data_IF_445040093290
#
_entry.id   IF_445040093290
#
_cell.length_a   1.000
_cell.length_b   1.000
_cell.length_c   1.000
_cell.angle_alpha   90.00
_cell.angle_beta   90.00
_cell.angle_gamma   90.00
#
_symmetry.space_group_name_H-M   'P 1'
#
loop_
_entity.id
_entity.type
_entity.pdbx_description
1 polymer ?
#
# COMPACT_ATOMS: atom_id res chain seq x y z
N UNK A 1 -31.18 -23.07 42.19
CA UNK A 1 -31.10 -23.74 41.94
C UNK A 1 -31.73 -24.74 41.15
N UNK A 2 -32.65 -25.14 41.08
CA UNK A 2 -33.21 -25.83 39.74
C UNK A 2 -32.98 -25.24 38.66
N UNK A 3 -33.06 -24.25 38.08
CA UNK A 3 -32.31 -23.25 36.97
C UNK A 3 -31.14 -23.40 36.51
N UNK A 4 -29.95 -23.60 37.32
CA UNK A 4 -28.59 -24.00 37.12
C UNK A 4 -28.38 -25.80 37.56
N UNK A 5 -29.34 -26.52 37.72
CA UNK A 5 -29.04 -27.32 37.23
C UNK A 5 -29.93 -28.04 35.59
N UNK A 6 -30.94 -27.37 35.41
CA UNK A 6 -30.81 -27.72 33.67
C UNK A 6 -29.85 -27.03 33.24
N UNK A 7 -29.48 -25.93 33.26
CA UNK A 7 -28.67 -25.30 32.88
C UNK A 7 -27.30 -26.30 32.22
N UNK A 8 -26.63 -26.98 33.96
CA UNK A 8 -25.69 -28.34 33.58
C UNK A 8 -26.02 -28.89 32.76
N UNK A 9 -27.42 -29.74 33.22
CA UNK A 9 -27.61 -30.81 32.09
C UNK A 9 -27.32 -30.27 30.59
N UNK A 10 -27.76 -29.18 30.11
CA UNK A 10 -28.07 -28.88 28.66
C UNK A 10 -26.18 -28.60 28.41
N UNK A 11 -25.63 -28.38 29.44
CA UNK A 11 -24.01 -27.53 28.80
C UNK A 11 -23.34 -29.10 28.93
N UNK A 12 -23.41 -30.21 29.69
CA UNK A 12 -23.14 -31.57 29.73
C UNK A 12 -23.46 -32.41 28.08
N UNK A 13 -25.19 -32.08 27.53
CA UNK A 13 -25.38 -32.47 26.60
C UNK A 13 -24.97 -32.48 25.50
N UNK A 14 -24.89 -30.92 25.65
CA UNK A 14 -23.75 -30.33 24.36
C UNK A 14 -22.66 -30.67 24.57
N UNK A 15 -21.71 -31.25 25.35
CA UNK A 15 -20.91 -31.31 25.84
C UNK A 15 -20.27 -32.79 24.63
N UNK A 16 -21.67 -33.51 25.20
CA UNK A 16 -21.48 -35.45 24.87
C UNK A 16 -21.54 -35.08 23.05
N UNK A 17 -22.40 -34.23 22.91
CA UNK A 17 -22.60 -34.18 21.43
C UNK A 17 -21.68 -33.50 20.81
N UNK A 18 -20.79 -32.54 20.89
CA UNK A 18 -19.69 -31.81 20.22
C UNK A 18 -18.88 -33.09 20.16
N UNK A 19 -18.57 -33.72 21.64
CA UNK A 19 -17.51 -35.51 21.68
C UNK A 19 -17.59 -36.31 20.25
N UNK A 20 -19.40 -36.08 20.50
CA UNK A 20 -19.03 -37.31 19.91
C UNK A 20 -19.06 -37.01 18.05
N UNK A 21 -19.66 -35.99 17.61
CA UNK A 21 -19.05 -34.93 16.21
C UNK A 21 -17.46 -34.91 16.18
N UNK A 22 -16.91 -34.60 17.06
CA UNK A 22 -15.01 -34.81 16.63
C UNK A 22 -14.87 -36.14 16.29
N UNK A 23 -15.24 -37.35 17.29
CA UNK A 23 -15.07 -38.79 16.69
C UNK A 23 -15.68 -38.77 15.34
N UNK A 24 -16.77 -38.70 14.90
CA UNK A 24 -17.51 -39.20 13.53
C UNK A 24 -16.81 -38.05 12.55
N UNK A 25 -16.04 -36.93 12.55
CA UNK A 25 -15.45 -36.59 12.21
C UNK A 25 -14.30 -36.31 11.87
N UNK A 26 -13.47 -37.20 12.55
CA UNK A 26 -12.21 -37.75 12.95
C UNK A 26 -11.21 -36.44 13.04
N UNK A 27 -11.55 -35.47 13.58
CA UNK A 27 -10.77 -33.85 13.81
C UNK A 27 -10.65 -33.33 14.77
N UNK A 28 -9.59 -33.53 15.93
CA UNK A 28 -8.76 -33.03 16.91
C UNK A 28 -8.86 -31.72 17.15
N UNK A 29 -9.94 -31.06 16.35
CA UNK A 29 -9.61 -29.56 16.04
C UNK A 29 -10.63 -28.88 17.24
N UNK A 30 -11.96 -29.96 17.02
CA UNK A 30 -12.92 -30.18 18.02
C UNK A 30 -12.26 -29.93 19.39
N UNK A 31 -11.24 -30.48 19.45
CA UNK A 31 -10.85 -30.74 20.95
C UNK A 31 -10.96 -29.14 21.75
N UNK A 32 -10.74 -28.32 21.09
CA UNK A 32 -10.67 -26.65 21.23
C UNK A 32 -12.33 -26.58 22.26
N UNK A 33 -12.92 -26.76 21.52
CA UNK A 33 -14.67 -26.28 21.94
C UNK A 33 -14.73 -27.05 22.65
N UNK A 34 -14.45 -28.66 23.38
CA UNK A 34 -14.62 -29.31 23.96
C UNK A 34 -13.75 -28.76 25.55
N UNK A 35 -12.48 -28.15 25.18
CA UNK A 35 -11.82 -27.96 26.28
C UNK A 35 -12.44 -26.25 26.89
N UNK A 36 -12.99 -25.53 25.84
CA UNK A 36 -13.80 -24.35 26.38
C UNK A 36 -15.10 -24.76 27.03
N UNK A 37 -15.51 -25.90 26.21
CA UNK A 37 -17.08 -26.16 26.94
C UNK A 37 -16.80 -26.81 28.46
N UNK A 38 -15.73 -27.14 28.57
CA UNK A 38 -15.12 -27.92 30.05
C UNK A 38 -14.83 -26.88 30.90
N UNK A 39 -14.24 -25.94 30.63
CA UNK A 39 -14.02 -24.65 31.23
C UNK A 39 -15.41 -24.11 32.04
N UNK A 40 -16.01 -24.07 30.99
CA UNK A 40 -17.05 -23.09 31.36
C UNK A 40 -18.26 -23.95 32.11
N UNK A 41 -18.56 -25.11 31.88
CA UNK A 41 -19.01 -25.85 32.61
C UNK A 41 -18.32 -26.07 34.67
N UNK A 42 -16.90 -26.12 34.49
CA UNK A 42 -16.09 -26.50 35.92
C UNK A 42 -16.54 -24.61 36.30
N UNK A 43 -16.43 -23.54 35.73
CA UNK A 43 -16.98 -21.98 36.30
C UNK A 43 -18.23 -22.33 36.70
N UNK A 44 -19.20 -22.61 36.29
CA UNK A 44 -20.26 -23.00 36.75
C UNK A 44 -20.57 -24.13 37.86
N UNK A 45 -19.65 -25.20 38.01
CA UNK A 45 -19.38 -25.68 39.62
C UNK A 45 -19.20 -25.66 40.46
N UNK A 46 -18.08 -24.82 40.23
CA UNK A 46 -17.30 -23.84 40.93
C UNK A 46 -18.11 -23.19 42.04
N UNK A 47 -18.76 -22.23 41.01
CA UNK A 47 -19.86 -21.14 41.73
C UNK A 47 -20.83 -21.56 42.16
N UNK A 48 -21.07 -22.88 41.76
CA UNK A 48 -22.72 -23.23 42.68
C UNK A 48 -22.44 -23.89 43.80
N UNK A 49 -20.94 -24.33 44.50
CA UNK A 49 -20.04 -24.83 45.35
C UNK A 49 -19.86 -24.17 46.34
N UNK A 50 -18.96 -23.30 45.91
CA UNK A 50 -18.01 -22.41 46.75
C UNK A 50 -18.29 -20.85 46.69
N UNK A 51 -18.99 -20.26 46.03
CA UNK A 51 -19.61 -18.64 46.16
C UNK A 51 -20.81 -19.01 46.62
N UNK A 52 -21.30 -17.71 47.74
CA UNK A 52 -22.35 -17.49 48.05
C UNK A 52 -22.59 -16.03 47.56
N UNK A 53 -23.61 -16.21 46.86
CA UNK A 53 -23.88 -15.09 46.05
C UNK A 53 -23.81 -15.58 44.42
N UNK A 54 -24.68 -14.77 43.66
CA UNK A 54 -24.50 -14.86 41.88
C UNK A 54 -23.84 -13.97 41.46
N UNK A 55 -22.80 -14.56 41.24
CA UNK A 55 -21.62 -13.34 40.37
C UNK A 55 -22.38 -13.46 38.69
N UNK A 56 -23.24 -12.53 38.28
CA UNK A 56 -23.76 -12.41 37.08
C UNK A 56 -22.59 -12.46 36.21
N UNK A 57 -21.60 -11.88 35.98
CA UNK A 57 -20.36 -12.24 35.08
C UNK A 57 -19.62 -13.48 34.93
N UNK A 58 -19.69 -14.57 35.80
CA UNK A 58 -18.81 -15.68 35.74
C UNK A 58 -19.86 -16.84 35.30
N UNK A 59 -21.37 -16.28 35.42
CA UNK A 59 -22.60 -17.15 35.21
C UNK A 59 -22.97 -16.81 33.42
N UNK A 60 -22.36 -15.48 33.19
CA UNK A 60 -22.28 -15.04 31.70
C UNK A 60 -21.13 -16.17 30.81
N UNK A 61 -20.07 -15.32 31.40
CA UNK A 61 -18.95 -16.56 30.73
C UNK A 61 -19.47 -17.70 30.87
N UNK A 62 -19.45 -18.50 31.74
CA UNK A 62 -20.13 -19.44 31.87
C UNK A 62 -20.96 -20.54 30.51
N UNK A 63 -22.22 -19.52 30.67
CA UNK A 63 -23.04 -19.47 29.48
C UNK A 63 -22.59 -19.74 27.78
N UNK A 64 -21.68 -18.27 27.83
CA UNK A 64 -21.28 -18.29 26.87
C UNK A 64 -20.00 -19.53 26.21
N UNK A 65 -19.65 -19.81 26.78
CA UNK A 65 -18.49 -20.81 26.88
C UNK A 65 -19.00 -22.47 26.66
N UNK A 66 -19.79 -22.23 27.45
CA UNK A 66 -20.76 -24.08 27.34
C UNK A 66 -21.79 -24.43 26.54
N UNK A 67 -22.25 -23.36 26.32
CA UNK A 67 -23.28 -23.93 25.61
C UNK A 67 -23.60 -22.62 24.42
N UNK A 68 -23.54 -21.13 24.16
CA UNK A 68 -23.48 -20.26 23.34
C UNK A 68 -22.59 -20.66 22.30
N UNK A 69 -21.61 -21.06 22.62
CA UNK A 69 -20.54 -21.14 21.72
C UNK A 69 -20.56 -22.53 21.08
N UNK A 70 -20.69 -24.05 21.47
CA UNK A 70 -21.14 -24.88 20.68
C UNK A 70 -22.33 -24.39 19.79
N UNK A 71 -23.97 -23.61 20.26
CA UNK A 71 -24.86 -23.69 19.35
C UNK A 71 -24.37 -22.79 17.79
N UNK A 72 -23.48 -22.00 18.10
CA UNK A 72 -23.54 -20.89 17.00
C UNK A 72 -22.33 -21.76 16.21
N UNK A 73 -21.13 -23.02 16.86
CA UNK A 73 -20.92 -23.64 15.68
C UNK A 73 -21.70 -24.60 14.89
N UNK A 74 -22.52 -25.73 15.57
CA UNK A 74 -23.47 -25.68 15.02
C UNK A 74 -24.50 -25.16 13.90
N UNK A 75 -24.76 -24.11 14.30
CA UNK A 75 -25.59 -23.33 13.07
C UNK A 75 -24.83 -23.10 12.27
N UNK A 76 -23.86 -22.43 12.44
CA UNK A 76 -22.98 -22.25 11.15
C UNK A 76 -22.79 -23.22 10.20
N UNK A 77 -22.17 -24.70 10.99
CA UNK A 77 -22.29 -26.21 10.24
C UNK A 77 -23.65 -26.36 9.46
N UNK A 78 -23.97 -26.57 10.10
CA UNK A 78 -25.83 -26.69 9.69
C UNK A 78 -25.79 -26.30 8.13
N UNK A 79 -25.80 -24.36 8.51
CA UNK A 79 -25.74 -23.67 7.66
C UNK A 79 -24.71 -23.89 6.03
N UNK A 80 -23.80 -24.97 6.04
CA UNK A 80 -22.74 -24.97 5.28
C UNK A 80 -22.21 -23.78 4.86
N UNK A 81 -21.82 -22.95 5.80
CA UNK A 81 -21.44 -21.73 5.49
C UNK A 81 -19.75 -21.99 5.61
N UNK A 82 -19.47 -22.51 7.34
CA UNK A 82 -17.88 -22.72 7.53
C UNK A 82 -17.94 -24.05 8.46
N UNK A 83 -17.20 -24.70 7.99
CA UNK A 83 -16.65 -25.60 9.53
C UNK A 83 -15.65 -25.13 9.98
N UNK A 84 -15.90 -25.36 11.57
CA UNK A 84 -15.34 -24.73 12.55
C UNK A 84 -13.75 -24.82 12.99
N UNK A 85 -13.39 -26.33 12.59
CA UNK A 85 -11.99 -26.34 12.26
C UNK A 85 -11.16 -25.31 11.11
N UNK A 86 -12.05 -24.73 9.88
CA UNK A 86 -11.35 -24.13 9.19
C UNK A 86 -11.08 -22.86 9.84
N UNK A 87 -12.61 -22.22 10.06
CA UNK A 87 -12.98 -21.22 10.68
C UNK A 87 -11.65 -20.84 11.80
N UNK A 88 -11.36 -21.76 12.69
CA UNK A 88 -10.32 -21.99 13.70
C UNK A 88 -8.84 -21.84 12.79
N UNK A 89 -8.45 -22.25 12.01
CA UNK A 89 -7.02 -22.01 11.64
C UNK A 89 -7.10 -20.90 10.88
N UNK A 90 -7.88 -20.24 10.28
CA UNK A 90 -7.91 -18.79 9.58
C UNK A 90 -7.97 -17.99 10.86
N UNK A 91 -8.85 -18.13 12.14
CA UNK A 91 -8.52 -17.24 13.06
C UNK A 91 -6.71 -17.46 13.91
N UNK A 92 -5.91 -18.56 13.63
CA UNK A 92 -4.76 -19.22 14.32
C UNK A 92 -4.09 -18.14 13.51
N UNK A 93 -4.28 -18.67 12.22
CA UNK A 93 -3.16 -17.69 10.85
C UNK A 93 -3.58 -16.07 11.27
N UNK A 94 -4.35 -15.58 11.18
CA UNK A 94 -4.73 -13.93 11.46
C UNK A 94 -3.85 -13.55 12.70
N UNK A 95 -4.09 -14.61 13.37
CA UNK A 95 -3.65 -13.94 14.91
C UNK A 95 -1.71 -13.95 15.06
N UNK A 96 -1.50 -15.42 14.57
CA UNK A 96 0.16 -15.37 13.37
C UNK A 96 0.36 -13.92 12.72
N UNK A 97 -0.23 -13.49 11.80
CA UNK A 97 -0.15 -12.70 11.08
C UNK A 97 0.27 -10.91 11.89
N UNK A 98 -0.69 -10.76 12.96
CA UNK A 98 -1.33 -9.62 13.86
C UNK A 98 0.30 -9.70 14.92
N UNK A 99 0.97 -10.88 15.00
CA UNK A 99 1.99 -11.08 15.66
C UNK A 99 3.43 -10.81 15.03
N UNK A 100 3.30 -10.33 13.67
CA UNK A 100 4.55 -10.80 13.13
C UNK A 100 5.30 -12.15 12.45
N UNK A 101 4.18 -13.28 12.91
CA UNK A 101 5.00 -14.62 13.15
C UNK A 101 4.05 -15.08 11.14
N UNK A 102 4.91 -14.24 10.39
CA UNK A 102 4.63 -14.50 8.75
C UNK A 102 4.61 -16.01 8.48
N UNK A 103 5.81 -16.79 8.95
CA UNK A 103 6.33 -18.26 8.65
C UNK A 103 5.25 -18.68 8.71
N UNK A 104 5.25 -18.86 10.64
CA UNK A 104 4.18 -19.86 10.90
C UNK A 104 2.61 -19.66 10.37
N UNK A 105 1.83 -18.36 10.52
CA UNK A 105 0.81 -18.13 9.38
C UNK A 105 0.57 -19.13 8.48
N UNK A 106 1.95 -18.96 7.21
CA UNK A 106 2.03 -19.45 5.95
C UNK A 106 1.98 -20.88 6.16
N UNK A 107 2.57 -21.19 7.26
CA UNK A 107 2.54 -23.51 7.40
C UNK A 107 1.11 -23.32 7.56
N UNK A 108 0.23 -22.83 8.61
CA UNK A 108 -1.64 -22.97 9.01
C UNK A 108 -2.08 -22.77 7.52
N UNK A 109 -2.01 -21.97 6.73
CA UNK A 109 -2.80 -21.63 5.81
C UNK A 109 -2.73 -22.55 4.31
N UNK A 110 -0.96 -22.85 4.44
CA UNK A 110 -0.79 -23.98 3.63
C UNK A 110 -1.70 -25.83 4.12
N UNK A 111 -1.82 -25.80 5.27
CA UNK A 111 -2.46 -26.68 5.68
C UNK A 111 -4.07 -26.43 5.71
N UNK A 112 -3.74 -25.49 5.95
CA UNK A 112 -5.90 -25.55 5.65
C UNK A 112 -6.53 -25.19 4.42
N UNK A 113 -5.00 -25.11 3.21
CA UNK A 113 -5.91 -24.87 1.84
C UNK A 113 -5.55 -26.62 1.45
N UNK A 114 -4.96 -27.19 1.81
CA UNK A 114 -4.60 -28.68 1.63
C UNK A 114 -5.87 -29.57 2.00
N UNK A 115 -6.52 -29.21 3.43
CA UNK A 115 -7.26 -29.71 3.74
C UNK A 115 -8.92 -29.26 3.29
N UNK A 116 -9.20 -28.09 2.99
CA UNK A 116 -9.98 -27.62 2.63
C UNK A 116 -9.68 -26.31 1.11
N UNK A 117 -9.71 -27.05 0.43
CA UNK A 117 -9.23 -26.39 -1.07
C UNK A 117 -10.15 -25.45 -1.49
N UNK A 118 -11.24 -25.52 -1.08
CA UNK A 118 -12.32 -24.07 -1.38
C UNK A 118 -11.93 -23.25 -0.17
N UNK A 119 -11.67 -23.14 0.46
CA UNK A 119 -11.05 -22.55 1.58
C UNK A 119 -11.20 -20.82 0.88
N UNK A 120 -11.60 -19.90 0.89
CA UNK A 120 -11.50 -18.49 0.50
C UNK A 120 -11.04 -17.73 0.86
N UNK A 121 -10.84 -17.56 1.82
CA UNK A 121 -9.89 -16.68 2.87
C UNK A 121 -8.72 -17.19 3.11
N UNK A 122 -8.92 -18.75 3.29
CA UNK A 122 -7.47 -19.37 3.24
C UNK A 122 -6.33 -18.37 2.22
N UNK A 123 -6.91 -19.04 0.77
CA UNK A 123 -6.69 -18.62 -0.38
C UNK A 123 -5.94 -16.93 -0.61
N UNK A 124 -6.70 -16.29 0.21
CA UNK A 124 -6.92 -14.86 0.05
C UNK A 124 -5.88 -14.56 1.18
N UNK A 125 -5.52 -14.98 2.72
CA UNK A 125 -4.57 -14.71 3.57
C UNK A 125 -3.35 -15.23 2.82
N UNK A 126 -3.16 -16.56 2.21
CA UNK A 126 -1.66 -16.96 2.04
C UNK A 126 -1.55 -15.85 0.59
N UNK A 127 -2.30 -16.01 -0.01
CA UNK A 127 -2.03 -14.35 -1.11
C UNK A 127 -1.05 -13.11 -0.98
N UNK A 128 -2.10 -12.71 0.41
CA UNK A 128 -1.27 -11.69 1.60
C UNK A 128 -0.04 -11.72 1.98
N UNK A 129 0.39 -13.07 2.39
CA UNK A 129 1.61 -13.61 3.07
C UNK A 129 2.67 -13.22 1.18
N UNK A 130 2.14 -13.91 0.73
CA UNK A 130 3.06 -14.28 -0.55
C UNK A 130 3.13 -12.40 -1.11
N UNK A 131 2.71 -11.71 -0.83
CA UNK A 131 2.70 -10.37 -1.46
C UNK A 131 3.46 -9.65 -0.47
N UNK A 132 3.78 -9.63 0.76
CA UNK A 132 4.40 -9.14 1.85
C UNK A 132 5.93 -9.97 1.61
N UNK A 133 5.67 -11.50 1.41
CA UNK A 133 7.25 -11.58 1.05
C UNK A 133 7.87 -11.48 -0.58
N UNK A 134 7.36 -10.37 -1.39
CA UNK A 134 7.78 -9.99 -2.57
C UNK A 134 7.30 -11.42 -3.60
N UNK A 135 6.78 -12.18 -2.95
CA UNK A 135 6.52 -13.63 -4.32
C UNK A 135 5.00 -12.99 -4.88
N UNK A 136 5.45 -12.26 -6.05
CA UNK A 136 3.84 -11.45 -6.90
C UNK A 136 3.28 -12.64 -7.47
N UNK A 137 3.91 -13.28 -8.60
CA UNK A 137 3.25 -14.88 -9.09
C UNK A 137 2.62 -15.79 -8.43
N UNK A 138 3.29 -16.17 -6.94
CA UNK A 138 2.13 -17.34 -6.00
C UNK A 138 0.97 -16.41 -5.54
N UNK A 139 1.53 -14.87 -4.70
CA UNK A 139 0.25 -14.45 -4.66
C UNK A 139 -0.93 -13.89 -5.70
N UNK A 140 -0.23 -13.67 -6.78
CA UNK A 140 -1.68 -13.55 -7.86
C UNK A 140 -2.27 -14.79 -7.85
N UNK A 141 -2.07 -16.04 -8.19
CA UNK A 141 -2.12 -17.26 -8.42
C UNK A 141 -3.19 -17.54 -6.93
N UNK A 142 -2.72 -17.42 -5.81
CA UNK A 142 -3.53 -17.84 -4.34
C UNK A 142 -4.99 -16.65 -4.54
N UNK A 143 -4.97 -15.48 -5.11
CA UNK A 143 -6.06 -14.65 -5.38
C UNK A 143 -6.92 -14.92 -6.70
N UNK A 144 -6.15 -15.52 -7.36
CA UNK A 144 -7.02 -16.22 -8.72
C UNK A 144 -8.36 -17.13 -7.99
N UNK A 145 -7.84 -18.20 -7.38
CA UNK A 145 -8.53 -19.36 -6.49
C UNK A 145 -9.48 -18.82 -5.80
N UNK A 146 -9.05 -17.70 -5.08
CA UNK A 146 -10.01 -16.87 -3.84
C UNK A 146 -11.23 -16.26 -4.83
N UNK A 147 -11.04 -15.85 -6.17
CA UNK A 147 -11.89 -15.60 -6.59
C UNK A 147 -12.59 -16.44 -7.48
N UNK A 148 -11.96 -17.69 -8.11
CA UNK A 148 -13.05 -18.33 -8.81
C UNK A 148 -14.11 -18.65 -7.64
N UNK A 149 -13.76 -18.99 -6.12
CA UNK A 149 -14.32 -19.42 -5.37
C UNK A 149 -15.71 -18.10 -4.82
N UNK A 150 -15.25 -17.30 -5.12
CA UNK A 150 -15.73 -16.60 -4.14
C UNK A 150 -15.94 -15.15 -5.45
N UNK A 151 -16.52 -15.37 -6.51
CA UNK A 151 -16.59 -14.03 -7.90
C UNK A 151 -16.95 -12.62 -7.37
N UNK A 152 -17.67 -12.71 -6.05
CA UNK A 152 -18.52 -11.46 -5.71
C UNK A 152 -17.44 -10.22 -4.85
N UNK A 153 -16.11 -11.32 -4.60
CA UNK A 153 -15.40 -10.12 -3.61
C UNK A 153 -14.46 -9.46 -4.86
N UNK A 154 -15.16 -8.01 -4.99
CA UNK A 154 -14.19 -7.35 -5.66
C UNK A 154 -12.85 -6.72 -5.50
N UNK A 155 -12.54 -6.65 -3.77
CA UNK A 155 -11.21 -6.06 -3.61
C UNK A 155 -10.28 -7.34 -4.06
N UNK A 156 -10.34 -8.25 -4.22
CA UNK A 156 -9.34 -9.11 -4.58
C UNK A 156 -8.79 -8.74 -6.07
N UNK A 157 -10.04 -8.50 -6.96
CA UNK A 157 -9.31 -8.30 -8.52
C UNK A 157 -8.66 -6.79 -8.42
N UNK A 158 -8.74 -5.96 -7.01
CA UNK A 158 -8.08 -4.83 -6.81
C UNK A 158 -6.61 -5.01 -6.65
N UNK A 159 -6.33 -6.23 -5.64
CA UNK A 159 -5.24 -6.54 -5.02
C UNK A 159 -4.26 -6.89 -6.35
N UNK A 160 -5.19 -7.70 -7.19
CA UNK A 160 -3.98 -8.70 -8.11
C UNK A 160 -3.91 -7.58 -9.40
N UNK A 161 -5.11 -6.13 -9.45
CA UNK A 161 -4.22 -5.31 -11.07
C UNK A 161 -3.13 -4.47 -10.07
N UNK A 162 -3.10 -4.37 -8.31
CA UNK A 162 -2.04 -3.79 -8.14
C UNK A 162 -0.79 -4.59 -8.11
N UNK A 163 -1.11 -5.70 -8.18
CA UNK A 163 0.06 -6.72 -7.94
C UNK A 163 0.47 -6.79 -9.46
N UNK A 164 -0.24 -7.05 -10.68
CA UNK A 164 0.14 -6.94 -12.33
C UNK A 164 0.78 -5.62 -12.30
N UNK A 165 -0.05 -3.89 -12.18
CA UNK A 165 0.94 -3.07 -11.91
C UNK A 165 2.30 -2.71 -11.67
N UNK A 166 2.61 -3.63 -10.07
CA UNK A 166 3.87 -3.48 -9.25
C UNK A 166 4.89 -4.50 -10.44
N UNK A 167 4.45 -5.68 -11.31
CA UNK A 167 5.22 -5.98 -12.40
C UNK A 167 5.41 -5.63 -13.73
N UNK A 168 4.72 -4.34 -13.98
CA UNK A 168 5.08 -3.80 -15.21
C UNK A 168 3.67 -4.28 -16.12
N UNK A 169 2.72 -5.40 -15.96
CA UNK A 169 2.07 -5.44 -16.79
C UNK A 169 0.40 -4.29 -16.62
N UNK A 170 0.52 -3.33 -17.04
CA UNK A 170 0.22 -1.72 -17.02
C UNK A 170 -1.67 -2.02 -18.15
N UNK A 171 -1.39 -2.93 -18.55
CA UNK A 171 -2.74 -3.24 -19.99
C UNK A 171 -3.48 -4.38 -19.56
N UNK A 172 -3.17 -5.23 -18.41
CA UNK A 172 -3.82 -6.04 -17.85
C UNK A 172 -3.80 -5.40 -16.44
N UNK A 173 -3.78 -5.21 -15.88
CA UNK A 173 -3.92 -4.42 -14.76
C UNK A 173 -4.99 -3.64 -15.01
N UNK A 174 -5.50 -2.77 -16.07
CA UNK A 174 -6.20 -1.37 -16.75
C UNK A 174 -7.21 -2.34 -16.92
N UNK A 175 -7.70 -3.22 -17.91
CA UNK A 175 -8.61 -4.20 -18.20
C UNK A 175 -9.40 -4.72 -17.02
N UNK A 176 -8.47 -5.41 -15.81
CA UNK A 176 -9.04 -5.79 -14.83
C UNK A 176 -9.86 -4.64 -14.19
N UNK A 177 -9.50 -3.45 -13.78
CA UNK A 177 -9.98 -2.46 -12.99
C UNK A 177 -11.09 -1.84 -13.78
N UNK A 178 -11.16 -1.80 -14.75
CA UNK A 178 -12.60 -1.31 -16.10
C UNK A 178 -13.29 -2.54 -15.69
N UNK A 179 -13.19 -4.05 -16.12
CA UNK A 179 -14.46 -4.66 -15.15
C UNK A 179 -14.79 -4.45 -13.99
N UNK A 180 -13.72 -4.14 -12.94
CA UNK A 180 -14.50 -3.98 -11.54
C UNK A 180 -15.44 -2.33 -11.89
N UNK A 181 -14.91 -1.46 -12.36
CA UNK A 181 -15.97 -0.63 -12.40
C UNK A 181 -16.77 -0.38 -12.74
N UNK A 182 -17.28 -0.99 -14.25
CA UNK A 182 -18.10 -1.56 -14.81
C UNK A 182 -19.15 -2.04 -14.09
N UNK A 183 -19.14 -2.87 -13.00
CA UNK A 183 -19.66 -3.67 -11.90
C UNK A 183 -20.22 -2.69 -10.84
N UNK A 184 -19.12 -2.01 -10.07
CA UNK A 184 -19.18 -1.16 -9.64
C UNK A 184 -18.31 0.16 -9.46
N UNK A 185 -18.80 1.28 -10.36
CA UNK A 185 -18.64 2.72 -10.66
C UNK A 185 -18.15 3.23 -9.43
N UNK A 186 -18.65 3.28 -7.92
CA UNK A 186 -18.09 3.69 -7.04
C UNK A 186 -16.56 3.47 -6.50
N UNK A 187 -16.28 2.38 -6.78
CA UNK A 187 -15.03 1.75 -6.36
C UNK A 187 -13.76 2.64 -6.59
N UNK A 188 -13.57 3.73 -5.25
CA UNK A 188 -12.47 4.48 -5.40
C UNK A 188 -11.13 4.14 -5.75
N UNK A 189 -10.74 2.88 -4.53
CA UNK A 189 -9.42 2.49 -5.38
C UNK A 189 -9.36 2.04 -6.48
N UNK A 190 -9.96 1.41 -7.48
CA UNK A 190 -10.00 0.89 -8.87
C UNK A 190 -9.62 2.12 -9.67
N UNK A 191 -10.47 3.37 -9.55
CA UNK A 191 -10.45 4.27 -10.10
C UNK A 191 -9.21 4.97 -9.79
N UNK A 192 -9.07 5.28 -8.82
CA UNK A 192 -7.36 6.11 -8.44
C UNK A 192 -6.48 5.22 -8.89
N UNK A 193 -6.36 4.01 -8.70
CA UNK A 193 -4.98 2.82 -9.54
C UNK A 193 -5.02 2.83 -10.89
N UNK A 194 -6.06 2.92 -11.60
CA UNK A 194 -6.65 3.25 -13.00
C UNK A 194 -6.22 4.20 -13.45
N UNK A 195 -6.29 5.34 -12.62
CA UNK A 195 -6.27 7.06 -13.04
C UNK A 195 -4.67 7.12 -13.18
N UNK A 196 -3.81 6.33 -12.31
CA UNK A 196 -2.45 6.84 -12.18
C UNK A 196 -1.97 5.73 -12.54
N UNK A 197 -1.97 4.60 -12.96
CA UNK A 197 -1.46 3.53 -14.27
C UNK A 197 -1.64 4.27 -15.37
N UNK A 198 -2.71 4.96 -15.70
CA UNK A 198 -2.81 6.05 -17.19
C UNK A 198 -2.20 7.28 -17.03
N UNK A 199 -1.83 8.35 -16.76
CA UNK A 199 -1.14 9.12 -16.03
C UNK A 199 0.47 8.45 -16.32
N UNK A 200 0.74 7.15 -15.69
CA UNK A 200 2.45 7.17 -15.89
C UNK A 200 2.54 6.77 -17.70
N UNK A 201 1.09 6.52 -18.30
CA UNK A 201 1.63 6.14 -19.55
C UNK A 201 1.10 7.70 -20.56
N UNK A 202 1.19 8.36 -19.38
CA UNK A 202 0.87 9.79 -20.59
C UNK A 202 -0.32 9.59 -21.13
N UNK A 203 -1.36 8.75 -20.79
CA UNK A 203 -2.63 8.95 -21.07
C UNK A 203 -3.65 9.70 -20.67
N UNK A 204 -2.91 10.75 -20.38
CA UNK A 204 -3.97 11.89 -19.66
C UNK A 204 -5.25 11.96 -19.82
N UNK A 205 -5.86 12.05 -21.00
CA UNK A 205 -7.36 11.93 -21.72
C UNK A 205 -8.22 11.03 -20.79
N UNK A 206 -7.56 9.70 -20.58
CA UNK A 206 -8.56 8.65 -20.20
C UNK A 206 -8.70 8.55 -18.73
N UNK A 207 -7.16 9.25 -17.77
CA UNK A 207 -7.22 9.43 -16.41
C UNK A 207 -8.67 10.14 -15.87
N UNK A 208 -8.51 11.44 -16.83
CA UNK A 208 -9.58 12.65 -16.66
C UNK A 208 -10.69 11.91 -16.79
N UNK A 209 -11.22 11.19 -17.74
CA UNK A 209 -12.71 10.38 -18.10
C UNK A 209 -13.13 9.53 -16.73
N UNK A 210 -11.80 9.18 -16.47
CA UNK A 210 -12.04 7.66 -15.24
C UNK A 210 -12.41 8.69 -14.20
N UNK A 211 -11.62 9.70 -13.70
CA UNK A 211 -12.30 10.21 -12.47
C UNK A 211 -13.38 11.04 -12.18
N UNK A 212 -13.71 11.93 -12.99
CA UNK A 212 -15.05 12.44 -13.73
C UNK A 212 -16.25 11.35 -13.65
N UNK A 213 -15.97 10.49 -13.86
CA UNK A 213 -16.99 9.03 -13.90
C UNK A 213 -17.22 9.38 -12.07
N UNK A 214 -15.73 8.74 -11.49
CA UNK A 214 -15.83 8.43 -10.06
C UNK A 214 -16.62 9.37 -9.34
N UNK A 215 -16.28 11.00 -9.96
CA UNK A 215 -16.73 12.07 -9.39
C UNK A 215 -18.79 11.97 -9.07
N UNK A 216 -18.91 11.57 -10.17
CA UNK A 216 -20.44 10.96 -9.67
C UNK A 216 -21.22 10.64 -8.72
N UNK A 217 -20.27 9.59 -8.53
CA UNK A 217 -20.62 8.58 -7.26
C UNK A 217 -20.19 9.52 -6.24
N UNK A 218 -18.85 10.02 -5.78
CA UNK A 218 -18.31 10.47 -4.69
C UNK A 218 -17.98 11.84 -5.05
N UNK A 219 -18.73 12.94 -4.99
CA UNK A 219 -18.50 14.72 -5.62
C UNK A 219 -18.05 15.58 -4.39
N UNK A 220 -17.57 14.54 -3.16
CA UNK A 220 -17.00 15.02 -2.13
C UNK A 220 -15.76 14.31 -2.08
N UNK A 221 -15.10 13.61 -3.17
CA UNK A 221 -14.21 12.87 -2.83
C UNK A 221 -12.60 14.20 -3.33
N UNK A 222 -12.11 14.81 -2.16
CA UNK A 222 -10.75 15.41 -2.54
C UNK A 222 -9.59 15.02 -3.46
N UNK A 223 -9.63 13.80 -3.22
CA UNK A 223 -8.78 13.12 -3.63
C UNK A 223 -8.78 12.79 -5.10
N UNK A 224 -9.85 12.63 -5.57
CA UNK A 224 -9.94 12.85 -7.06
C UNK A 224 -9.99 14.12 -7.45
N UNK A 225 -10.82 15.24 -7.34
CA UNK A 225 -10.10 16.54 -7.56
C UNK A 225 -8.46 16.95 -8.14
N UNK A 226 -8.12 16.61 -6.81
CA UNK A 226 -6.88 16.60 -6.81
C UNK A 226 -6.00 16.22 -7.80
N UNK A 227 -6.18 14.21 -8.17
CA UNK A 227 -5.84 13.29 -9.23
C UNK A 227 -6.03 14.46 -10.86
N UNK A 228 -7.41 14.69 -10.98
CA UNK A 228 -7.86 16.04 -12.01
C UNK A 228 -7.02 17.14 -11.83
N UNK A 229 -6.63 17.48 -10.90
CA UNK A 229 -5.35 19.02 -11.07
C UNK A 229 -3.91 18.29 -11.81
N UNK A 230 -3.61 17.18 -11.21
CA UNK A 230 -2.22 16.47 -11.76
C UNK A 230 -2.43 16.51 -13.41
N UNK A 231 -3.53 15.56 -13.54
CA UNK A 231 -3.59 15.16 -14.83
C UNK A 231 -3.76 16.27 -15.96
N UNK A 232 -4.97 17.17 -15.07
CA UNK A 232 -4.70 18.40 -16.24
C UNK A 232 -3.10 19.59 -16.39
N UNK A 233 -3.03 19.40 -15.20
CA UNK A 233 -0.94 19.49 -15.33
C UNK A 233 0.02 19.11 -16.18
N UNK A 234 -0.06 17.40 -16.61
CA UNK A 234 0.13 17.01 -17.26
C UNK A 234 0.09 17.13 -18.92
N UNK A 235 -1.28 18.30 -18.81
CA UNK A 235 -1.58 18.36 -20.23
C UNK A 235 -1.26 20.31 -20.56
N UNK A 236 -0.72 20.39 -19.54
CA UNK A 236 -0.24 21.65 -19.61
C UNK A 236 -1.64 22.63 -19.44
N UNK A 237 -2.70 22.24 -19.74
CA UNK A 237 -3.55 23.12 -18.73
C UNK A 237 -4.05 23.55 -17.57
N UNK A 238 -3.06 24.13 -17.33
CA UNK A 238 -2.68 25.00 -15.65
C UNK A 238 -4.47 25.67 -15.54
N UNK A 239 -4.81 26.44 -16.00
CA UNK A 239 -6.37 26.73 -15.54
C UNK A 239 -7.32 25.97 -15.13
N UNK A 240 -7.51 24.74 -15.73
CA UNK A 240 -8.50 23.53 -15.24
C UNK A 240 -7.09 23.08 -14.09
N UNK A 241 -6.10 22.80 -13.83
CA UNK A 241 -5.79 22.23 -12.95
C UNK A 241 -6.09 23.12 -11.94
N UNK A 242 -5.66 24.74 -11.85
CA UNK A 242 -5.77 25.48 -10.48
C UNK A 242 -7.21 25.16 -9.90
N UNK A 243 -8.26 25.01 -10.82
CA UNK A 243 -9.32 24.84 -10.30
C UNK A 243 -9.93 23.75 -9.58
N UNK A 244 -9.06 22.60 -9.74
CA UNK A 244 -9.51 20.98 -9.27
C UNK A 244 -8.51 21.32 -7.81
N UNK A 245 -7.66 21.85 -8.09
CA UNK A 245 -6.70 22.03 -7.03
C UNK A 245 -7.17 22.70 -5.87
N UNK A 246 -7.88 23.86 -6.16
CA UNK A 246 -8.74 25.11 -5.04
C UNK A 246 -9.66 24.13 -4.84
N UNK A 247 -10.33 23.24 -5.77
CA UNK A 247 -11.89 22.45 -4.97
C UNK A 247 -11.21 21.73 -4.34
N UNK A 248 -10.02 20.60 -4.80
CA UNK A 248 -9.82 19.92 -3.82
C UNK A 248 -9.23 20.44 -1.96
N UNK A 249 -8.38 21.43 -1.99
CA UNK A 249 -7.83 22.15 -0.79
C UNK A 249 -9.37 22.89 -0.15
N UNK A 250 -10.37 22.87 -0.86
CA UNK A 250 -11.68 23.60 -0.20
C UNK A 250 -11.89 22.42 0.41
N UNK A 251 -12.76 21.42 0.14
CA UNK A 251 -12.50 20.15 0.46
C UNK A 251 -12.02 19.46 1.57
N UNK A 252 -10.63 19.51 1.56
CA UNK A 252 -9.59 19.11 2.50
C UNK A 252 -8.57 20.47 2.88
N UNK A 253 -8.93 21.10 3.79
CA UNK A 253 -7.86 22.13 4.29
C UNK A 253 -6.58 21.41 4.65
N UNK A 254 -6.50 20.46 4.85
CA UNK A 254 -5.06 20.09 5.33
C UNK A 254 -4.14 19.08 4.04
N UNK A 255 -4.96 19.80 3.12
CA UNK A 255 -4.14 18.96 1.73
C UNK A 255 -3.05 19.61 1.35
N UNK A 256 -2.38 19.46 2.26
CA UNK A 256 -1.20 20.86 1.86
C UNK A 256 0.06 20.15 0.07
N UNK A 257 -0.23 18.87 -0.37
CA UNK A 257 0.03 18.57 -1.61
C UNK A 257 -0.75 19.67 -2.70
N UNK A 258 -1.71 19.91 -2.67
CA UNK A 258 -2.75 20.79 -3.10
C UNK A 258 -2.42 22.22 -3.63
N UNK A 259 -2.15 22.79 -1.90
CA UNK A 259 -1.22 24.07 -1.87
C UNK A 259 0.06 23.76 -2.42
N UNK A 260 0.81 23.09 -2.85
CA UNK A 260 2.37 22.87 -2.86
C UNK A 260 1.88 23.36 -4.71
N UNK A 261 0.87 22.61 -4.95
CA UNK A 261 0.58 22.90 -6.66
C UNK A 261 0.40 23.90 -7.14
N UNK A 262 -0.33 24.31 -6.26
CA UNK A 262 -1.36 25.59 -6.29
C UNK A 262 0.29 26.72 -6.68
N UNK A 263 0.81 26.88 -5.36
CA UNK A 263 2.12 27.55 -5.81
C UNK A 263 3.20 27.20 -6.37
N UNK A 264 2.97 26.23 -7.80
CA UNK A 264 4.11 25.90 -8.47
C UNK A 264 3.19 26.70 -10.01
N UNK A 265 1.47 26.59 -9.63
CA UNK A 265 1.19 27.23 -11.09
C UNK A 265 0.74 28.79 -10.67
N UNK A 266 0.93 29.00 -9.59
CA UNK A 266 1.07 30.22 -9.23
C UNK A 266 2.17 30.97 -10.01
N UNK A 267 3.22 30.25 -9.68
CA UNK A 267 4.68 30.67 -10.05
C UNK A 267 5.07 30.90 -11.65
N UNK A 268 4.32 29.93 -12.09
CA UNK A 268 4.03 29.82 -13.81
C UNK A 268 3.61 30.70 -14.33
N UNK A 269 2.44 31.68 -13.23
CA UNK A 269 1.45 32.92 -14.13
C UNK A 269 2.42 34.23 -13.39
N UNK A 270 3.39 34.28 -12.95
CA UNK A 270 3.96 35.25 -11.50
C UNK A 270 2.89 35.92 -10.91
N UNK A 271 2.12 35.08 -10.41
CA UNK A 271 1.17 35.87 -9.23
C UNK A 271 1.93 35.05 -7.40
N UNK A 272 3.60 35.80 -7.97
CA UNK A 272 4.66 35.48 -6.73
C UNK A 272 4.02 35.55 -5.29
N UNK A 273 3.34 36.58 -4.75
CA UNK A 273 2.80 36.76 -3.50
C UNK A 273 1.66 35.81 -2.90
N UNK A 274 0.65 35.09 -3.63
CA UNK A 274 -0.34 34.16 -3.39
C UNK A 274 0.71 32.71 -3.87
N UNK A 275 1.33 32.18 -4.86
CA UNK A 275 2.57 31.50 -4.43
C UNK A 275 3.27 31.35 -3.30
N UNK A 276 3.56 32.40 -2.69
CA UNK A 276 4.28 32.78 -1.83
C UNK A 276 3.52 32.01 -0.08
N UNK A 277 2.22 32.50 -0.13
CA UNK A 277 1.23 32.26 0.47
C UNK A 277 1.13 30.80 0.77
N UNK A 278 0.48 30.22 -0.34
CA UNK A 278 0.60 28.80 -0.51
C UNK A 278 1.86 27.54 0.00
N UNK A 279 2.94 28.21 -0.37
CA UNK A 279 3.65 27.67 0.35
C UNK A 279 4.35 27.91 1.62
N UNK A 280 3.84 28.98 2.06
CA UNK A 280 3.92 29.15 3.71
C UNK A 280 3.18 27.97 4.50
N UNK A 281 1.97 27.54 3.67
CA UNK A 281 0.98 26.67 4.18
C UNK A 281 1.37 25.15 4.01
N UNK A 282 1.79 25.26 2.88
CA UNK A 282 2.59 23.67 2.44
C UNK A 282 3.42 23.12 3.76
N UNK A 283 4.67 24.38 4.43
CA UNK A 283 5.27 24.14 5.07
C UNK A 283 4.89 23.62 6.29
N UNK A 284 3.76 23.34 6.80
CA UNK A 284 3.12 22.48 8.08
C UNK A 284 3.25 21.33 7.31
N UNK A 285 3.46 20.73 6.13
CA UNK A 285 3.80 18.78 6.55
C UNK A 285 5.12 19.45 5.89
N UNK A 286 5.91 17.92 6.94
CA UNK A 286 7.32 17.95 6.90
C UNK A 286 7.51 17.31 5.39
N UNK A 287 7.06 16.68 5.03
CA UNK A 287 7.41 15.92 3.61
C UNK A 287 7.32 16.60 2.83
N UNK A 288 6.79 18.14 2.86
CA UNK A 288 6.46 18.77 1.72
C UNK A 288 7.93 19.83 2.04
N UNK A 289 8.77 20.48 3.49
CA UNK A 289 9.54 21.32 3.53
C UNK A 289 10.34 21.98 2.81
N UNK A 290 11.25 20.37 2.66
CA UNK A 290 12.17 20.63 1.87
C UNK A 290 11.69 21.24 0.56
N UNK A 291 10.73 20.90 -0.54
CA UNK A 291 9.79 21.33 -1.93
C UNK A 291 10.02 22.77 -2.06
N UNK A 292 8.85 22.81 -0.77
CA UNK A 292 8.68 24.24 -0.38
C UNK A 292 9.84 25.45 -0.35
N UNK A 293 10.89 25.25 0.12
CA UNK A 293 11.81 25.93 0.28
C UNK A 293 12.73 25.78 -0.74
N UNK A 294 12.76 25.31 -1.54
CA UNK A 294 13.21 25.03 -2.94
C UNK A 294 12.23 26.03 -3.73
N UNK A 295 10.91 25.86 -3.78
CA UNK A 295 9.98 27.15 -4.41
C UNK A 295 9.82 28.30 -3.97
N UNK A 296 10.44 28.63 -2.74
CA UNK A 296 10.40 29.92 -1.86
C UNK A 296 11.72 30.37 -2.16
N UNK A 297 12.62 29.83 -2.44
CA UNK A 297 13.97 30.48 -3.28
C UNK A 297 13.91 30.22 -4.81
N UNK A 298 13.09 30.20 -5.31
CA UNK A 298 12.35 30.24 -6.66
C UNK A 298 12.24 31.65 -7.16
N UNK A 299 11.15 31.80 -6.12
CA UNK A 299 10.30 33.13 -5.92
C UNK A 299 10.81 34.36 -5.34
N UNK A 300 12.15 33.83 -4.52
CA UNK A 300 13.28 35.16 -3.75
C UNK A 300 13.92 35.82 -5.02
N UNK A 301 14.73 34.52 -5.96
CA UNK A 301 15.48 35.15 -7.50
C UNK A 301 14.53 35.42 -7.85
N UNK A 302 12.99 35.26 -8.02
CA UNK A 302 12.26 35.86 -8.99
C UNK A 302 11.74 37.70 -8.87
N UNK A 303 11.95 37.92 -7.22
CA UNK A 303 11.55 39.06 -6.68
C UNK A 303 13.01 39.66 -6.65
N UNK A 304 14.33 39.54 -7.14
CA UNK A 304 15.89 39.75 -7.08
C UNK A 304 16.32 40.05 -5.20
N UNK A 305 15.90 39.05 -4.62
CA UNK A 305 16.38 38.77 -3.39
C UNK A 305 17.12 37.30 -3.39
N UNK A 306 18.44 37.92 -3.81
CA UNK A 306 19.38 36.67 -3.51
C UNK A 306 19.98 36.01 -2.16
N UNK A 307 20.15 36.82 -1.39
CA UNK A 307 20.25 36.90 0.15
C UNK A 307 18.97 36.23 0.75
N UNK A 308 17.32 36.07 0.59
CA UNK A 308 16.64 35.03 0.84
C UNK A 308 16.77 33.95 -0.12
N UNK A 309 17.02 33.86 -1.01
CA UNK A 309 17.26 32.72 -2.19
C UNK A 309 17.97 31.91 -1.51
N UNK A 310 19.28 32.19 -1.16
CA UNK A 310 20.31 31.09 -0.36
C UNK A 310 20.15 31.14 0.70
N UNK A 311 19.78 31.53 1.68
CA UNK A 311 19.28 31.25 3.02
C UNK A 311 17.80 30.10 2.87
N UNK A 312 16.56 30.04 1.55
CA UNK A 312 16.08 29.05 1.64
C UNK A 312 16.45 28.37 0.67
N UNK A 313 17.17 27.79 -0.21
CA UNK A 313 17.82 27.19 -1.19
C UNK A 313 18.82 25.86 -0.02
N UNK A 314 19.65 27.29 1.25
CA UNK A 314 20.27 26.05 2.22
C UNK A 314 19.58 25.36 3.17
N UNK A 315 18.41 25.66 3.52
CA UNK A 315 17.52 25.16 4.32
C UNK A 315 16.68 23.43 3.04
N UNK A 316 16.62 23.40 2.15
CA UNK A 316 15.80 23.15 1.40
C UNK A 316 16.88 21.89 0.85
N UNK A 317 18.37 22.17 0.40
CA UNK A 317 19.52 21.34 0.70
C UNK A 317 19.86 20.88 1.67
N UNK A 318 20.20 21.68 3.02
CA UNK A 318 20.15 20.22 3.95
C UNK A 318 19.07 19.53 4.47
N UNK A 319 17.97 19.77 4.63
CA UNK A 319 16.70 18.56 4.41
C UNK A 319 16.85 17.65 3.31
N UNK A 320 16.41 17.75 2.47
CA UNK A 320 17.00 17.01 0.69
C UNK A 320 17.91 17.25 0.33
N UNK A 321 19.26 16.70 0.19
CA UNK A 321 20.58 16.76 -0.27
C UNK A 321 20.46 16.70 -2.30
N UNK A 322 19.56 15.98 -2.75
CA UNK A 322 19.15 15.73 -3.54
C UNK A 322 18.72 16.91 -4.46
N UNK A 323 18.39 18.09 -4.01
CA UNK A 323 17.43 19.05 -4.28
C UNK A 323 18.93 20.17 -5.09
N UNK A 324 20.16 19.80 -4.39
CA UNK A 324 21.19 20.78 -4.65
C UNK A 324 21.80 20.37 -6.43
N UNK A 325 21.34 18.73 -7.01
CA UNK A 325 21.79 18.63 -8.28
C UNK A 325 20.48 19.11 -9.00
N UNK A 326 19.19 19.75 -8.91
CA UNK A 326 18.20 19.96 -9.51
C UNK A 326 18.35 21.87 -9.30
N UNK A 327 19.00 22.35 -8.16
CA UNK A 327 19.44 24.01 -8.41
C UNK A 327 20.56 23.94 -9.24
N UNK A 328 21.35 22.83 -9.13
CA UNK A 328 22.85 22.99 -10.35
C UNK A 328 22.47 23.29 -11.74
N UNK A 329 20.85 22.29 -12.35
CA UNK A 329 20.59 22.34 -13.65
C UNK A 329 19.35 23.29 -14.03
N UNK A 330 18.85 23.96 -12.40
CA UNK A 330 18.06 25.42 -12.56
C UNK A 330 18.80 26.31 -13.22
N UNK A 331 18.41 27.03 -14.23
CA UNK A 331 19.07 28.64 -15.02
C UNK A 331 18.92 29.66 -13.71
N UNK A 332 17.48 29.77 -12.97
CA UNK A 332 17.28 30.47 -12.24
C UNK A 332 17.86 30.69 -10.76
N UNK A 333 19.06 29.84 -10.86
CA UNK A 333 19.87 29.80 -9.37
C UNK A 333 21.47 30.33 -9.86
N UNK A 334 21.64 30.72 -11.28
CA UNK A 334 23.24 30.91 -11.80
C UNK A 334 24.36 31.77 -10.75
N UNK A 335 23.08 32.78 -10.42
CA UNK A 335 24.25 33.76 -9.48
C UNK A 335 24.32 33.48 -8.47
N UNK A 336 23.47 32.44 -7.80
CA UNK A 336 23.48 31.94 -5.92
C UNK A 336 24.18 30.81 -6.13
N UNK A 337 24.39 29.41 -6.58
CA UNK A 337 25.24 28.56 -7.08
C UNK A 337 26.06 28.39 -6.05
N UNK A 338 27.26 28.89 -6.46
CA UNK A 338 28.13 29.36 -5.35
C UNK A 338 28.34 29.33 -4.28
N UNK A 339 27.19 30.10 -3.54
CA UNK A 339 27.02 30.15 -2.50
C UNK A 339 26.31 29.36 -1.57
N UNK A 340 26.21 28.23 -2.38
CA UNK A 340 25.61 26.82 -1.55
C UNK A 340 26.50 25.59 -1.25
N UNK A 341 27.17 25.19 -0.07
CA UNK A 341 28.01 24.30 -0.02
C UNK A 341 27.28 23.13 -0.68
N UNK A 342 28.19 22.22 -1.61
CA UNK A 342 27.86 21.06 -1.83
C UNK A 342 27.85 20.15 -0.95
N UNK A 343 26.29 19.29 -0.88
CA UNK A 343 26.29 18.33 0.30
C UNK A 343 27.15 17.04 0.21
N UNK A 344 28.09 16.31 1.68
CA UNK A 344 28.81 15.24 1.44
C UNK A 344 28.27 14.06 0.92
N UNK A 345 27.21 14.10 0.23
CA UNK A 345 26.92 12.87 -0.02
C UNK A 345 26.29 12.97 -1.84
N UNK A 346 26.36 14.50 -2.02
CA UNK A 346 26.83 14.64 -3.67
C UNK A 346 27.77 14.54 -3.86
N UNK A 347 29.26 15.47 -3.25
CA UNK A 347 30.65 14.52 -3.31
C UNK A 347 31.01 13.88 -3.31
N UNK A 348 30.29 12.74 -2.45
CA UNK A 348 30.58 11.18 -2.60
C UNK A 348 30.04 10.47 -3.79
N UNK A 349 29.11 10.43 -4.38
CA UNK A 349 28.55 10.94 -5.26
C UNK A 349 29.20 10.67 -6.84
N UNK A 350 29.63 11.84 -6.82
CA UNK A 350 30.07 12.32 -8.15
C UNK A 350 31.70 11.85 -8.16
N UNK A 351 32.70 11.70 -7.13
CA UNK A 351 33.88 10.83 -6.58
C UNK A 351 33.90 9.40 -7.54
N UNK A 352 32.51 8.88 -7.05
CA UNK A 352 32.06 7.43 -7.40
C UNK A 352 31.60 7.53 -8.68
N UNK A 353 31.08 8.42 -9.31
CA UNK A 353 30.61 8.60 -10.68
C UNK A 353 32.30 8.92 -11.75
N UNK A 354 33.15 9.79 -11.13
CA UNK A 354 34.76 10.03 -11.66
C UNK A 354 34.94 8.70 -11.61
N UNK A 355 35.58 8.14 -10.68
CA UNK A 355 36.17 6.82 -10.78
C UNK A 355 35.64 5.54 -11.58
N UNK A 356 34.48 5.78 -11.82
CA UNK A 356 33.66 4.56 -12.51
C UNK A 356 34.07 5.16 -13.65
N UNK A 357 34.23 6.03 -14.22
CA UNK A 357 34.52 6.93 -15.54
C UNK A 357 35.60 6.66 -15.87
N UNK A 358 36.29 6.99 -15.27
CA UNK A 358 38.12 6.24 -14.87
C UNK A 358 38.13 4.84 -15.40
N UNK A 359 37.55 4.15 -14.32
CA UNK A 359 37.89 2.66 -14.35
C UNK A 359 37.14 1.72 -16.21
N UNK A 360 36.08 2.55 -16.46
CA UNK A 360 36.04 2.24 -17.62
C UNK A 360 36.24 2.78 -18.48
N UNK A 361 37.31 4.23 -18.94
CA UNK A 361 38.56 4.47 -19.31
C UNK A 361 39.74 3.67 -19.75
N UNK A 362 40.27 3.33 -18.62
CA UNK A 362 41.23 2.54 -18.64
C UNK A 362 41.10 0.90 -19.24
N UNK A 363 39.95 0.42 -18.82
CA UNK A 363 39.45 -0.37 -19.53
C UNK A 363 39.36 -0.64 -20.96
N UNK A 364 38.82 0.12 -21.56
CA UNK A 364 38.43 0.75 -23.09
C UNK A 364 39.83 1.07 -23.29
N UNK A 365 40.82 1.30 -23.04
CA UNK A 365 42.16 1.74 -23.11
C UNK A 365 43.71 0.56 -23.36
N UNK A 366 43.23 -0.44 -21.99
CA UNK A 366 43.84 -1.64 -22.13
C UNK A 366 43.19 -2.60 -23.35
N UNK A 367 41.71 -2.47 -23.54
CA UNK A 367 41.07 -3.74 -24.89
C UNK A 367 41.70 -2.74 -26.16
N UNK A 368 41.81 -1.92 -26.43
CA UNK A 368 41.94 -1.43 -27.75
C UNK A 368 43.77 -1.82 -27.84
N UNK A 369 44.90 -1.57 -27.02
CA UNK A 369 45.79 -1.60 -26.61
C UNK A 369 46.06 -3.28 -27.09
N UNK A 370 45.09 -4.38 -26.67
CA UNK A 370 45.35 -5.40 -27.10
C UNK A 370 44.44 -5.59 -28.79
N UNK A 371 43.96 -5.19 -29.78
CA UNK A 371 42.74 -5.31 -30.45
C UNK A 371 43.57 -4.69 -31.76
N UNK A 372 44.71 -3.75 -31.28
CA UNK A 372 45.44 -3.08 -31.87
C UNK A 372 44.65 -2.01 -33.61
N UNK A 373 43.60 -2.07 -33.68
CA UNK A 373 42.75 -1.24 -34.44
C UNK A 373 41.84 -0.68 -34.14
N UNK A 374 40.99 -0.54 -33.67
CA UNK A 374 39.53 0.32 -33.32
C UNK A 374 39.52 1.73 -33.89
N UNK A 375 38.74 1.97 -34.40
CA UNK A 375 39.07 3.84 -35.16
C UNK A 375 37.49 4.33 -33.96
N UNK A 376 37.69 5.85 -34.21
CA UNK A 376 36.41 6.28 -32.86
C UNK A 376 35.02 6.11 -32.82
N UNK A 377 34.57 5.62 -33.84
CA UNK A 377 33.36 4.85 -34.47
C UNK A 377 32.72 3.47 -33.54
N UNK A 378 33.92 3.23 -33.14
CA UNK A 378 34.44 1.17 -32.49
C UNK A 378 34.02 1.47 -31.19
N UNK A 379 35.15 2.64 -30.58
CA UNK A 379 35.27 3.20 -29.65
C UNK A 379 33.35 4.05 -28.64
N UNK A 380 32.68 4.19 -29.70
CA UNK A 380 31.65 4.92 -29.33
C UNK A 380 30.59 3.91 -29.08
N UNK A 381 30.86 2.56 -30.00
CA UNK A 381 29.45 1.71 -29.92
C UNK A 381 30.04 1.01 -29.01
N UNK A 382 31.12 0.45 -28.45
CA UNK A 382 31.55 0.04 -27.38
C UNK A 382 30.94 0.50 -26.16
N UNK A 383 31.33 1.86 -25.57
CA UNK A 383 30.90 3.04 -25.03
C UNK A 383 29.14 2.99 -24.68
N UNK A 384 28.33 2.80 -25.59
CA UNK A 384 26.98 2.79 -26.65
C UNK A 384 26.53 0.97 -25.55
N UNK A 385 27.13 0.36 -25.54
CA UNK A 385 26.77 -1.12 -25.52
C UNK A 385 27.16 -1.23 -23.61
N UNK A 386 28.32 -0.83 -23.03
CA UNK A 386 28.91 -0.78 -22.02
C UNK A 386 27.80 0.03 -20.83
N UNK A 387 27.19 1.21 -21.38
CA UNK A 387 26.12 1.89 -20.89
C UNK A 387 24.75 1.36 -20.65
N UNK A 388 24.53 0.94 -21.82
CA UNK A 388 23.17 -0.17 -21.91
C UNK A 388 23.36 -2.03 -21.10
N UNK A 389 24.76 -2.08 -20.43
CA UNK A 389 24.96 -3.07 -19.66
C UNK A 389 24.96 -2.47 -18.20
N UNK A 390 24.60 -1.27 -18.21
CA UNK A 390 24.83 -0.59 -17.16
C UNK A 390 23.29 -0.64 -16.65
N UNK A 391 22.19 -0.25 -17.28
CA UNK A 391 20.88 0.15 -16.96
C UNK A 391 20.03 -1.52 -16.72
N UNK A 392 20.53 -2.37 -17.52
CA UNK A 392 20.66 -3.99 -17.18
C UNK A 392 20.88 -4.30 -15.92
N UNK A 393 22.13 -3.96 -15.61
CA UNK A 393 22.62 -4.20 -13.95
C UNK A 393 21.78 -3.75 -12.49
N UNK A 394 20.76 -2.82 -13.07
CA UNK A 394 19.99 -2.38 -11.87
C UNK A 394 18.71 -2.98 -11.78
N UNK A 395 18.20 -3.64 -12.24
CA UNK A 395 16.92 -4.84 -12.44
C UNK A 395 17.36 -5.95 -11.85
N UNK A 396 18.34 -6.10 -10.88
CA UNK A 396 18.39 -7.37 -10.21
C UNK A 396 18.56 -7.66 -8.52
#
# INVERSE_FOLDING_TARGET
>A
MIFEIIFNIIAVVMFITMFFKMIKKNNTQYLYILLMQFIGILINFIELIFIEGTNVTLKLIAFILSIMLPVVVFGLEKRKKIDFPEMLNIFLANLMLKMGKETEAKRYLLTLINKYPESFEGHKLLAEVYEKEGRISNAVSEYLKAIEISPKEIEINYNIANLMHAEGKNNEAIELLQDVLKKKPEHFKCTELLGDILIEQERYKEAISAYTNSLRYNPANYNLYYNLGIAYTMLNDFQRAKEYYEKAAELNSLLYHAKLSLAQIAIIYGELDEAEMYLFESLKDKELESGSYYYLAQIAMLKGDEDKAINYMKVAVEIEPELYEKMEKDTIFVTIKNNIEKPAEYRKKQQRKLTMDQKVQKHLESTCSIVGKLNNSDLKMMRNVLENQKYKGRER
#
